data_IF_209823299745
#
_entry.id   IF_209823299745
#
_cell.length_a   1.000
_cell.length_b   1.000
_cell.length_c   1.000
_cell.angle_alpha   90.00
_cell.angle_beta   90.00
_cell.angle_gamma   90.00
#
_symmetry.space_group_name_H-M   'P 1'
#
loop_
_entity.id
_entity.type
_entity.pdbx_description
1 polymer ?
#
# COMPACT_ATOMS: atom_id res chain seq x y z
N UNK A 1 -45.11 -47.65 40.37
CA UNK A 1 -44.87 -46.87 39.20
C UNK A 1 -44.03 -46.09 39.51
N UNK A 2 -42.94 -45.72 39.58
CA UNK A 2 -41.57 -44.88 39.89
C UNK A 2 -41.81 -43.25 39.73
N UNK A 3 -41.76 -42.80 41.27
CA UNK A 3 -41.39 -41.20 41.42
C UNK A 3 -40.10 -40.74 40.72
N UNK A 4 -40.64 -40.30 39.51
CA UNK A 4 -39.25 -39.42 38.96
C UNK A 4 -39.02 -37.86 39.56
N UNK A 5 -38.13 -37.72 40.90
CA UNK A 5 -37.29 -36.47 41.29
C UNK A 5 -36.93 -35.54 40.42
N UNK A 6 -37.61 -34.35 39.73
CA UNK A 6 -36.37 -33.74 39.13
C UNK A 6 -35.42 -32.79 39.87
N UNK A 7 -34.36 -32.93 39.81
CA UNK A 7 -33.11 -32.46 40.38
C UNK A 7 -33.22 -31.19 39.52
N UNK A 8 -33.98 -29.94 39.84
CA UNK A 8 -32.63 -28.95 39.11
C UNK A 8 -31.88 -28.20 39.83
N UNK A 9 -30.91 -28.80 38.61
CA UNK A 9 -29.28 -28.22 38.99
C UNK A 9 -29.00 -27.23 38.07
N UNK A 10 -29.20 -25.84 39.20
CA UNK A 10 -28.79 -24.77 39.15
C UNK A 10 -27.22 -24.50 39.01
N UNK A 11 -26.59 -24.36 37.50
CA UNK A 11 -25.37 -23.84 37.08
C UNK A 11 -25.27 -22.28 37.19
N UNK A 12 -24.31 -22.16 38.54
CA UNK A 12 -24.10 -20.81 38.96
C UNK A 12 -22.73 -20.36 37.52
N UNK A 13 -23.73 -19.61 37.02
CA UNK A 13 -22.22 -18.72 36.46
C UNK A 13 -21.55 -18.29 36.78
N UNK A 14 -20.29 -18.44 37.29
CA UNK A 14 -19.43 -17.51 37.24
C UNK A 14 -18.82 -16.56 36.41
N UNK A 15 -19.39 -15.71 36.21
CA UNK A 15 -18.91 -14.30 35.01
C UNK A 15 -17.53 -13.92 35.94
N UNK A 16 -16.50 -14.01 35.33
CA UNK A 16 -14.84 -13.78 36.12
C UNK A 16 -14.91 -12.17 35.11
N UNK A 17 -15.85 -11.32 35.47
CA UNK A 17 -15.35 -10.20 35.19
C UNK A 17 -14.18 -9.59 34.62
N UNK A 18 -12.44 -9.85 34.40
CA UNK A 18 -11.63 -9.30 34.40
C UNK A 18 -11.38 -8.07 33.82
N UNK A 19 -11.81 -6.97 34.84
CA UNK A 19 -11.65 -5.36 34.12
C UNK A 19 -10.60 -5.87 33.22
N UNK A 20 -10.79 -5.36 32.17
CA UNK A 20 -9.48 -4.88 31.02
C UNK A 20 -8.86 -3.50 31.72
N UNK A 21 -7.58 -3.82 32.45
CA UNK A 21 -7.12 -2.61 32.61
C UNK A 21 -6.48 -2.17 31.34
N UNK A 22 -7.35 -1.02 31.43
CA UNK A 22 -6.86 0.38 30.09
C UNK A 22 -5.45 0.25 30.80
N UNK A 23 -4.35 0.05 29.39
CA UNK A 23 -3.22 0.47 29.56
C UNK A 23 -2.91 1.95 29.27
N UNK A 24 -2.27 2.77 29.79
CA UNK A 24 -1.50 4.22 29.99
C UNK A 24 -1.72 4.15 28.91
N UNK A 25 -2.59 5.75 28.30
CA UNK A 25 -2.35 6.03 26.80
C UNK A 25 -0.98 6.48 26.33
N UNK A 26 -0.84 5.92 25.29
CA UNK A 26 1.00 6.05 24.67
C UNK A 26 1.03 7.66 24.68
N UNK A 27 2.60 7.66 24.97
CA UNK A 27 3.12 8.95 24.97
C UNK A 27 3.52 8.95 23.85
N UNK A 28 2.84 10.86 23.32
CA UNK A 28 3.34 10.68 21.73
C UNK A 28 5.05 10.91 21.66
N UNK A 29 5.84 10.28 21.07
CA UNK A 29 7.19 10.72 20.30
C UNK A 29 7.15 12.31 19.90
N UNK A 30 8.36 12.66 20.44
CA UNK A 30 9.19 14.15 19.86
C UNK A 30 8.84 13.90 18.58
N UNK A 31 8.90 14.88 17.91
CA UNK A 31 9.11 15.00 16.40
C UNK A 31 10.93 15.15 16.38
N UNK A 32 11.24 13.88 15.92
CA UNK A 32 12.87 14.18 15.49
C UNK A 32 13.35 15.20 14.25
N UNK A 33 14.36 15.45 14.89
CA UNK A 33 15.18 16.73 13.81
C UNK A 33 14.44 16.47 12.65
N UNK A 34 15.21 15.33 12.24
CA UNK A 34 14.89 15.17 10.36
C UNK A 34 13.72 15.29 9.46
N UNK A 35 12.73 14.61 10.59
CA UNK A 35 11.56 15.12 9.87
C UNK A 35 10.69 16.74 10.14
N UNK A 36 11.50 17.39 10.79
CA UNK A 36 11.47 18.78 10.87
C UNK A 36 12.16 19.78 10.04
N UNK A 37 12.99 19.24 9.45
CA UNK A 37 14.37 19.49 8.40
C UNK A 37 13.66 19.16 6.80
N UNK A 38 12.91 18.46 6.50
CA UNK A 38 12.75 17.92 5.26
C UNK A 38 10.90 18.09 5.31
N UNK A 39 10.32 19.07 6.38
CA UNK A 39 9.29 19.46 5.84
C UNK A 39 9.28 21.04 5.33
N UNK A 40 10.68 21.41 5.23
CA UNK A 40 10.59 22.58 4.14
C UNK A 40 10.34 22.40 2.51
N UNK A 41 10.45 21.10 2.16
CA UNK A 41 10.28 20.66 0.94
C UNK A 41 8.75 19.69 0.61
N UNK A 42 8.12 19.76 1.83
CA UNK A 42 6.57 19.63 1.75
C UNK A 42 5.64 20.31 0.76
N UNK A 43 5.29 20.21 -0.73
CA UNK A 43 4.79 20.76 -1.29
C UNK A 43 3.38 20.57 -1.16
N UNK A 44 2.42 21.93 -0.65
CA UNK A 44 1.12 21.78 -0.56
C UNK A 44 0.59 21.72 -2.20
N UNK A 45 -0.78 20.59 -1.78
CA UNK A 45 -1.74 20.11 -2.85
C UNK A 45 -2.56 21.60 -3.07
N UNK A 46 -2.31 22.02 -4.34
CA UNK A 46 -3.19 22.62 -5.27
C UNK A 46 -4.87 22.40 -4.93
N UNK A 47 -5.69 23.63 -5.15
CA UNK A 47 -7.22 23.00 -5.30
C UNK A 47 -7.55 22.34 -6.09
N UNK A 48 -8.50 21.03 -5.72
CA UNK A 48 -8.85 19.96 -6.67
C UNK A 48 -9.57 20.72 -7.57
N UNK A 49 -9.20 19.85 -9.28
CA UNK A 49 -10.26 20.19 -10.45
C UNK A 49 -10.82 19.22 -10.25
N UNK A 50 -12.04 19.17 -11.63
CA UNK A 50 -12.88 17.95 -12.47
C UNK A 50 -12.05 17.11 -12.46
N UNK A 51 -12.31 15.46 -11.97
CA UNK A 51 -11.82 14.29 -11.64
C UNK A 51 -10.60 14.26 -11.28
N UNK A 52 -9.91 15.34 -10.44
CA UNK A 52 -9.41 14.43 -9.28
C UNK A 52 -9.99 14.00 -8.07
N UNK A 53 -9.35 12.89 -7.67
CA UNK A 53 -9.67 12.36 -6.04
C UNK A 53 -10.65 13.33 -5.04
N UNK A 54 -9.86 14.18 -4.73
CA UNK A 54 -10.70 15.32 -3.55
C UNK A 54 -11.53 16.10 -4.19
N UNK A 55 -11.65 16.13 -5.71
CA UNK A 55 -12.97 17.28 -6.16
C UNK A 55 -14.23 16.10 -5.70
N UNK A 56 -14.43 14.92 -5.81
CA UNK A 56 -15.36 14.08 -5.82
C UNK A 56 -15.36 13.05 -4.68
N UNK A 57 -14.02 13.13 -3.73
CA UNK A 57 -14.28 12.43 -2.25
C UNK A 57 -13.72 13.50 -1.03
N UNK A 58 -14.22 13.84 -0.13
CA UNK A 58 -14.11 14.36 1.09
C UNK A 58 -13.58 13.38 2.16
N UNK A 59 -12.25 13.99 1.91
CA UNK A 59 -11.82 13.41 3.25
C UNK A 59 -11.08 14.09 4.24
N UNK A 60 -11.17 13.14 5.22
CA UNK A 60 -10.48 14.11 6.70
C UNK A 60 -8.68 13.47 6.85
N UNK A 61 -8.04 14.46 7.42
CA UNK A 61 -6.45 14.40 8.18
C UNK A 61 -6.58 13.39 9.01
N UNK A 62 -5.88 12.74 8.66
CA UNK A 62 -5.13 11.60 9.52
C UNK A 62 -3.98 12.49 10.08
N UNK A 63 -3.54 12.91 11.45
CA UNK A 63 -2.46 13.35 11.71
C UNK A 63 -1.31 12.26 12.35
N UNK A 64 -0.37 12.72 12.92
CA UNK A 64 0.26 11.12 13.57
C UNK A 64 -0.25 11.05 14.67
N UNK A 65 -0.66 12.20 15.46
CA UNK A 65 -1.66 11.44 16.87
C UNK A 65 -2.03 10.52 16.63
N UNK A 66 -2.99 10.37 15.82
CA UNK A 66 -4.59 9.56 15.46
C UNK A 66 -3.62 8.55 14.72
N UNK A 67 -2.62 8.28 13.86
CA UNK A 67 -1.81 7.07 13.34
C UNK A 67 -1.31 6.42 14.37
N UNK A 68 -0.61 7.47 15.89
CA UNK A 68 0.48 6.42 16.09
C UNK A 68 -0.44 5.45 17.64
N UNK A 69 -1.70 6.51 18.08
CA UNK A 69 -2.77 5.50 18.34
C UNK A 69 -3.89 4.69 17.52
N UNK A 70 -3.66 4.27 16.21
CA UNK A 70 -4.52 3.64 15.96
C UNK A 70 -3.92 1.78 15.72
N UNK A 71 -4.57 1.22 15.70
CA UNK A 71 -3.91 -0.49 15.47
C UNK A 71 -3.18 -0.54 14.27
N UNK A 72 -2.02 -0.05 13.76
CA UNK A 72 -1.14 -0.77 12.83
C UNK A 72 -0.48 -1.67 12.91
N UNK A 73 0.13 -2.35 11.42
CA UNK A 73 0.58 -3.40 11.89
C UNK A 73 2.01 -2.99 12.17
N UNK A 74 2.97 -3.39 12.71
CA UNK A 74 4.65 -3.47 12.98
C UNK A 74 5.20 -4.54 13.00
N UNK A 75 6.44 -4.35 12.18
CA UNK A 75 7.10 -5.49 11.93
C UNK A 75 7.41 -6.25 12.77
N UNK A 76 7.38 -7.63 13.11
CA UNK A 76 8.47 -8.42 14.66
C UNK A 76 9.40 -9.16 13.51
N UNK A 77 10.11 -10.71 14.70
CA UNK A 77 10.49 -11.30 13.80
C UNK A 77 9.75 -12.05 12.88
N UNK A 78 8.29 -12.65 13.56
CA UNK A 78 8.13 -13.56 12.86
C UNK A 78 7.06 -12.95 11.56
N UNK A 79 7.08 -11.86 11.39
CA UNK A 79 6.26 -10.77 10.28
C UNK A 79 7.17 -9.82 9.85
N UNK A 80 7.65 -9.59 8.82
CA UNK A 80 8.93 -8.88 8.22
C UNK A 80 9.13 -9.16 6.98
N UNK A 81 8.71 -9.66 6.28
CA UNK A 81 8.50 -9.76 4.91
C UNK A 81 7.62 -9.21 4.17
N UNK A 82 7.70 -8.28 2.95
CA UNK A 82 6.97 -7.92 1.94
C UNK A 82 7.00 -8.88 0.83
N UNK A 83 5.83 -9.11 0.52
CA UNK A 83 5.69 -10.22 -0.51
C UNK A 83 5.04 -9.55 -1.77
N UNK A 84 5.90 -10.05 -3.24
CA UNK A 84 4.61 -9.42 -4.56
C UNK A 84 4.43 -10.77 -5.34
N UNK A 85 3.27 -11.10 -5.68
CA UNK A 85 2.22 -12.23 -6.24
C UNK A 85 1.87 -11.58 -7.22
N UNK A 86 3.19 -12.35 -8.75
CA UNK A 86 2.38 -11.58 -10.09
C UNK A 86 1.07 -12.76 -10.62
N UNK A 87 0.44 -12.37 -11.54
CA UNK A 87 -1.10 -12.88 -11.70
C UNK A 87 -1.28 -12.58 -12.88
N UNK A 88 -0.63 -13.92 -13.62
CA UNK A 88 -0.87 -13.59 -15.14
C UNK A 88 0.45 -13.66 -15.78
N UNK A 89 0.39 -13.52 -16.67
CA UNK A 89 1.80 -13.77 -17.85
C UNK A 89 2.98 -12.70 -18.58
N UNK A 90 3.78 -12.65 -17.51
CA UNK A 90 4.32 -11.03 -17.81
C UNK A 90 5.68 -11.31 -18.62
N UNK A 91 5.53 -10.21 -19.95
CA UNK A 91 6.55 -10.58 -20.98
C UNK A 91 8.05 -9.68 -20.33
N UNK A 92 8.84 -9.97 -20.80
CA UNK A 92 10.22 -9.44 -20.44
C UNK A 92 10.43 -7.88 -19.66
N UNK A 93 9.97 -7.17 -20.48
CA UNK A 93 9.87 -5.82 -20.08
C UNK A 93 8.93 -6.08 -18.71
N UNK A 94 7.82 -6.00 -18.43
CA UNK A 94 7.10 -6.17 -17.32
C UNK A 94 7.78 -6.86 -16.04
N UNK A 95 8.58 -8.07 -16.70
CA UNK A 95 9.38 -8.73 -15.98
C UNK A 95 10.11 -8.18 -14.79
N UNK A 96 10.75 -7.36 -15.82
CA UNK A 96 12.38 -6.43 -15.39
C UNK A 96 11.54 -5.18 -14.52
N UNK A 97 9.72 -4.70 -14.54
CA UNK A 97 9.35 -3.94 -13.57
C UNK A 97 9.18 -4.23 -13.04
N UNK A 98 8.61 -5.51 -12.62
CA UNK A 98 8.29 -6.41 -10.95
C UNK A 98 10.15 -6.65 -10.43
N UNK A 99 10.81 -7.04 -11.02
CA UNK A 99 12.57 -6.97 -10.25
C UNK A 99 12.66 -5.59 -9.59
N UNK A 100 12.32 -4.59 -10.38
CA UNK A 100 12.70 -3.28 -10.18
C UNK A 100 11.81 -2.55 -8.76
N UNK A 101 10.58 -3.04 -9.23
CA UNK A 101 9.24 -2.73 -8.02
C UNK A 101 10.39 -3.59 -6.57
N UNK A 102 10.36 -5.28 -6.56
CA UNK A 102 11.16 -5.30 -5.62
C UNK A 102 11.93 -4.89 -4.86
N UNK A 103 12.89 -4.48 -5.80
CA UNK A 103 14.37 -3.63 -5.22
C UNK A 103 13.80 -2.32 -4.53
N UNK A 104 12.76 -1.82 -5.11
CA UNK A 104 12.37 -0.40 -5.21
C UNK A 104 11.59 -0.31 -3.33
N UNK A 105 10.68 -1.22 -3.08
CA UNK A 105 9.95 -1.36 -2.07
C UNK A 105 10.98 -2.11 -0.93
N UNK A 106 11.70 -2.83 -1.10
CA UNK A 106 12.60 -3.25 -0.09
C UNK A 106 13.57 -2.04 0.31
N UNK A 107 14.17 -1.04 -0.46
CA UNK A 107 14.57 -0.02 0.14
C UNK A 107 13.53 1.14 0.73
N UNK A 108 12.61 1.61 -0.38
CA UNK A 108 11.25 2.21 0.80
C UNK A 108 10.68 1.86 2.21
N UNK A 109 10.97 0.57 2.25
CA UNK A 109 9.97 0.35 3.34
C UNK A 109 11.40 0.02 4.52
N UNK A 110 12.45 -0.47 3.52
CA UNK A 110 13.94 -1.00 4.33
C UNK A 110 13.28 -2.46 5.35
N UNK A 111 12.68 -3.15 4.64
CA UNK A 111 12.07 -4.32 5.12
C UNK A 111 12.54 -5.54 3.81
N UNK A 112 12.74 -6.97 4.17
CA UNK A 112 12.93 -7.97 3.06
C UNK A 112 11.96 -7.65 2.19
N UNK A 113 12.14 -7.53 0.73
CA UNK A 113 10.99 -7.79 -0.26
C UNK A 113 11.63 -9.32 -0.93
N UNK A 114 9.85 -10.14 -1.24
CA UNK A 114 10.48 -11.41 -2.32
C UNK A 114 9.22 -11.00 -3.26
N UNK A 115 9.41 -11.87 -4.31
CA UNK A 115 8.83 -11.90 -5.42
C UNK A 115 8.42 -13.90 -5.14
N UNK A 116 7.28 -13.79 -5.20
CA UNK A 116 6.45 -15.12 -5.30
C UNK A 116 6.25 -15.96 -6.70
N UNK A 117 6.40 -17.32 -7.23
CA UNK A 117 5.97 -18.13 -8.31
C UNK A 117 4.75 -17.36 -8.52
N UNK A 118 4.91 -16.96 -10.10
CA UNK A 118 3.52 -16.55 -10.73
C UNK A 118 2.31 -17.67 -10.84
N UNK A 119 1.66 -16.80 -10.88
CA UNK A 119 0.08 -17.72 -10.33
C UNK A 119 -0.72 -17.21 -12.27
N UNK A 120 -1.26 -18.32 -12.80
CA UNK A 120 -2.00 -18.37 -13.84
C UNK A 120 -3.51 -17.02 -13.28
N UNK A 121 -4.32 -16.14 -14.24
CA UNK A 121 -5.06 -15.42 -13.85
C UNK A 121 -6.10 -16.74 -13.86
N UNK A 122 -6.16 -17.44 -14.35
CA UNK A 122 -7.97 -18.65 -14.47
C UNK A 122 -7.96 -19.06 -13.02
N UNK A 123 -7.40 -18.66 -11.86
CA UNK A 123 -7.59 -18.26 -10.49
C UNK A 123 -8.93 -18.01 -10.40
N UNK A 124 -8.92 -17.05 -11.04
CA UNK A 124 -10.16 -15.87 -11.37
C UNK A 124 -11.65 -17.05 -12.03
N UNK A 125 -12.19 -16.82 -11.16
CA UNK A 125 -13.46 -17.95 -12.26
C UNK A 125 -14.45 -16.80 -12.97
N UNK A 126 -15.12 -17.02 -13.99
CA UNK A 126 -16.15 -16.31 -14.79
C UNK A 126 -17.39 -15.43 -14.32
N UNK A 127 -17.70 -15.62 -12.85
CA UNK A 127 -18.41 -14.70 -11.88
C UNK A 127 -17.66 -13.93 -11.64
N UNK A 128 -16.53 -13.77 -11.45
CA UNK A 128 -15.80 -12.70 -11.01
C UNK A 128 -14.74 -11.75 -12.27
N UNK A 129 -14.70 -12.08 -13.52
CA UNK A 129 -14.28 -11.52 -14.65
C UNK A 129 -15.71 -10.65 -15.45
N UNK A 130 -14.85 -9.78 -16.13
CA UNK A 130 -16.16 -8.73 -16.38
C UNK A 130 -15.25 -8.11 -18.04
N UNK A 131 -16.03 -8.24 -19.33
CA UNK A 131 -15.36 -7.36 -20.19
C UNK A 131 -15.91 -5.70 -20.08
N UNK A 132 -14.56 -5.07 -20.55
CA UNK A 132 -14.60 -3.77 -20.31
C UNK A 132 -15.51 -2.76 -21.18
N UNK A 133 -15.75 -1.72 -20.75
CA UNK A 133 -16.80 -0.69 -21.69
C UNK A 133 -15.61 -1.05 -23.10
N UNK A 134 -14.50 -0.97 -22.94
CA UNK A 134 -12.89 -0.49 -23.56
C UNK A 134 -12.47 -1.91 -24.49
N UNK A 135 -13.64 -3.18 -24.49
CA UNK A 135 -13.11 -4.59 -24.91
C UNK A 135 -11.93 -4.92 -24.42
N UNK A 136 -11.53 -4.61 -23.49
CA UNK A 136 -10.82 -5.67 -22.62
C UNK A 136 -11.19 -6.47 -21.44
N UNK A 137 -10.53 -7.50 -21.26
CA UNK A 137 -11.04 -7.82 -19.38
C UNK A 137 -10.63 -7.28 -18.32
N UNK A 138 -11.47 -7.75 -17.32
CA UNK A 138 -11.02 -7.01 -16.31
C UNK A 138 -11.51 -8.09 -14.95
N UNK A 139 -10.37 -8.01 -14.28
CA UNK A 139 -10.60 -9.04 -13.03
C UNK A 139 -11.62 -8.02 -11.81
N UNK A 140 -11.77 -8.98 -10.10
CA UNK A 140 -12.92 -8.22 -9.64
C UNK A 140 -11.75 -8.49 -8.53
N UNK A 141 -11.29 -7.16 -8.17
CA UNK A 141 -10.00 -6.80 -7.35
C UNK A 141 -10.50 -7.84 -5.76
N UNK A 142 -11.75 -7.43 -5.76
CA UNK A 142 -12.50 -7.92 -4.72
C UNK A 142 -11.98 -9.72 -3.93
N UNK A 143 -12.18 -10.34 -5.05
CA UNK A 143 -11.61 -11.46 -5.16
C UNK A 143 -10.38 -12.01 -4.90
N UNK A 144 -9.84 -11.39 -5.95
CA UNK A 144 -8.19 -11.54 -5.96
C UNK A 144 -7.82 -10.91 -4.27
N UNK A 145 -8.45 -10.26 -3.12
CA UNK A 145 -7.94 -9.90 -2.21
C UNK A 145 -8.74 -10.87 -1.73
N UNK A 146 -9.90 -11.26 -0.99
CA UNK A 146 -10.15 -12.38 -0.16
C UNK A 146 -10.23 -13.46 -0.56
N UNK A 147 -10.12 -14.06 -1.84
CA UNK A 147 -10.15 -16.04 -2.33
C UNK A 147 -9.15 -15.62 -2.71
N UNK A 148 -7.84 -15.29 -2.99
CA UNK A 148 -6.47 -15.82 -3.83
C UNK A 148 -5.33 -15.22 -2.57
N UNK A 149 -5.13 -14.00 -2.40
CA UNK A 149 -4.37 -13.63 -1.74
C UNK A 149 -4.20 -13.76 -0.39
N UNK A 150 -5.71 -13.71 -0.05
CA UNK A 150 -5.74 -13.60 1.82
C UNK A 150 -5.02 -14.89 2.10
N UNK A 151 -5.45 -16.16 1.39
CA UNK A 151 -5.12 -17.44 1.41
C UNK A 151 -3.60 -17.65 1.35
N UNK A 152 -3.09 -16.86 1.07
CA UNK A 152 -1.34 -17.26 0.29
C UNK A 152 -0.78 -16.53 1.91
N UNK A 153 -0.50 -17.48 2.21
CA UNK A 153 0.86 -17.08 3.64
C UNK A 153 1.57 -17.56 3.96
N UNK A 154 2.70 -17.03 3.03
CA UNK A 154 4.41 -17.69 3.00
C UNK A 154 4.95 -17.10 4.02
N UNK A 155 6.05 -17.74 4.63
CA UNK A 155 6.72 -17.94 6.09
C UNK A 155 7.49 -16.02 6.09
N UNK A 156 7.17 -15.71 7.71
CA UNK A 156 7.52 -14.32 7.96
C UNK A 156 6.34 -12.95 7.21
N UNK A 157 5.28 -13.69 6.27
CA UNK A 157 5.18 -12.56 5.38
C UNK A 157 4.21 -11.68 6.62
N UNK A 158 4.47 -10.49 6.78
CA UNK A 158 3.78 -8.70 6.93
C UNK A 158 2.57 -8.26 6.09
N UNK A 159 3.28 -8.59 4.20
CA UNK A 159 2.13 -8.11 3.60
C UNK A 159 2.54 -8.65 2.55
N UNK A 160 1.54 -8.75 1.89
CA UNK A 160 1.28 -9.32 0.30
C UNK A 160 0.72 -8.45 -0.70
N UNK A 161 1.45 -8.20 -1.51
CA UNK A 161 0.83 -7.51 -2.83
C UNK A 161 0.92 -8.02 -4.27
N UNK A 162 -0.54 -8.33 -4.77
CA UNK A 162 -0.51 -8.90 -5.93
C UNK A 162 -0.39 -8.14 -7.27
N UNK A 163 0.37 -8.56 -8.14
CA UNK A 163 0.44 -7.74 -9.36
C UNK A 163 -0.26 -8.29 -10.25
N UNK A 164 -1.41 -7.64 -11.07
CA UNK A 164 -2.39 -8.51 -12.20
C UNK A 164 -1.29 -7.87 -13.18
N UNK A 165 -1.33 -8.61 -14.18
CA UNK A 165 -1.56 -7.97 -15.88
C UNK A 165 -2.41 -7.82 -16.35
N UNK A 166 -3.69 -8.31 -15.90
CA UNK A 166 -4.94 -7.56 -16.42
C UNK A 166 -5.76 -6.63 -15.32
N UNK A 167 -6.30 -5.84 -16.18
CA UNK A 167 -7.18 -4.44 -15.62
C UNK A 167 -8.30 -4.75 -14.70
N UNK A 168 -8.08 -3.95 -13.48
CA UNK A 168 -8.68 -4.43 -12.33
C UNK A 168 -10.24 -3.72 -12.23
N UNK A 169 -11.08 -3.98 -11.24
CA UNK A 169 -12.54 -3.91 -11.16
C UNK A 169 -12.95 -3.76 -9.56
N UNK A 170 -13.72 -2.72 -8.62
CA UNK A 170 -14.01 -2.88 -7.80
C UNK A 170 -14.85 -3.34 -7.32
N UNK A 171 -15.80 -2.73 -7.91
CA UNK A 171 -17.61 -3.05 -8.09
C UNK A 171 -17.87 -3.15 -9.61
N UNK A 172 -19.38 -3.88 -9.47
CA UNK A 172 -20.09 -3.34 -10.47
C UNK A 172 -20.40 -2.19 -11.34
N UNK A 173 -20.56 -1.21 -10.65
CA UNK A 173 -20.93 0.33 -11.11
C UNK A 173 -19.75 1.15 -11.08
N UNK A 174 -18.40 0.74 -10.92
CA UNK A 174 -17.18 1.15 -10.95
C UNK A 174 -16.48 0.87 -12.35
N UNK A 175 -15.83 2.13 -13.22
CA UNK A 175 -15.21 1.44 -14.45
C UNK A 175 -13.81 0.47 -13.86
N UNK A 176 -13.08 1.17 -13.21
CA UNK A 176 -11.59 0.10 -13.04
C UNK A 176 -10.91 0.49 -11.49
N UNK A 177 -10.09 0.52 -11.52
CA UNK A 177 -9.00 0.76 -9.97
C UNK A 177 -7.31 0.14 -10.13
N UNK A 178 -6.75 1.41 -9.98
CA UNK A 178 -5.55 0.71 -10.34
C UNK A 178 -4.40 -0.05 -9.54
N UNK A 179 -5.21 0.15 -7.76
CA UNK A 179 -5.24 -0.86 -7.01
C UNK A 179 -5.88 -0.30 -5.74
N UNK A 180 -5.86 -1.89 -4.95
CA UNK A 180 -7.11 -1.89 -4.28
C UNK A 180 -6.23 -2.83 -2.88
N UNK A 181 -6.46 -2.53 -1.33
CA UNK A 181 -5.65 -3.29 -0.16
C UNK A 181 -6.74 -2.99 1.15
N UNK A 182 -6.48 -4.46 1.26
CA UNK A 182 -6.92 -4.81 2.81
C UNK A 182 -6.19 -4.67 3.98
N UNK A 183 -6.62 -3.29 5.10
CA UNK A 183 -5.68 -3.03 6.01
C UNK A 183 -5.36 -4.56 7.23
N UNK A 184 -6.85 -4.74 7.03
CA UNK A 184 -6.83 -6.13 8.10
C UNK A 184 -6.06 -7.20 7.84
N UNK A 185 -6.18 -7.65 6.27
CA UNK A 185 -5.65 -8.65 5.99
C UNK A 185 -4.30 -8.65 5.43
N UNK A 186 -3.82 -7.70 5.39
CA UNK A 186 -2.37 -7.03 5.18
C UNK A 186 -2.06 -8.14 3.50
N UNK A 187 -3.29 -7.49 2.87
CA UNK A 187 -3.01 -8.21 1.08
C UNK A 187 -3.57 -6.95 0.38
N UNK A 188 -3.10 -6.67 -0.79
CA UNK A 188 -3.36 -5.82 -1.80
C UNK A 188 -3.27 -6.02 -2.85
N UNK A 189 -3.72 -5.27 -4.18
CA UNK A 189 -3.57 -5.88 -5.26
C UNK A 189 -3.23 -4.47 -6.25
N UNK A 190 -2.38 -4.92 -7.22
CA UNK A 190 -2.81 -3.49 -8.06
C UNK A 190 -2.48 -4.29 -9.77
N UNK A 191 -3.19 -3.21 -10.24
CA UNK A 191 -2.54 -3.54 -11.65
C UNK A 191 -2.02 -2.71 -12.45
N UNK A 192 -1.30 -3.77 -13.46
CA UNK A 192 0.15 -3.06 -14.18
C UNK A 192 -0.34 -2.53 -15.99
N UNK A 193 -1.84 -3.45 -16.04
CA UNK A 193 -2.50 -3.25 -17.57
C UNK A 193 -2.74 -1.41 -18.03
N UNK A 194 -3.23 -0.65 -17.18
CA UNK A 194 -3.55 0.62 -17.45
C UNK A 194 -2.36 1.46 -17.23
N UNK A 195 -0.98 1.06 -16.50
CA UNK A 195 0.18 1.98 -16.88
C UNK A 195 0.97 1.74 -18.31
N UNK A 196 0.64 0.75 -18.78
CA UNK A 196 1.21 0.97 -20.47
C UNK A 196 0.24 1.34 -21.42
N UNK A 197 -0.63 2.08 -21.32
CA UNK A 197 -1.66 2.91 -22.45
C UNK A 197 -1.44 1.57 -23.62
N UNK A 198 -1.87 0.61 -23.61
CA UNK A 198 -1.90 -0.47 -24.69
C UNK A 198 -0.91 -1.54 -24.45
N UNK A 199 0.44 -1.09 -24.72
CA UNK A 199 1.75 -1.55 -24.46
C UNK A 199 3.09 -1.27 -24.33
N UNK A 200 3.65 -2.18 -23.03
CA UNK A 200 4.85 -1.80 -22.14
C UNK A 200 5.71 -2.19 -23.66
N UNK A 201 6.59 -0.33 -23.95
CA UNK A 201 7.69 -0.78 -24.99
C UNK A 201 9.14 -0.14 -23.68
N UNK A 202 9.97 -0.08 -25.12
CA UNK A 202 11.35 0.48 -24.01
C UNK A 202 10.96 2.17 -23.77
N UNK A 203 10.31 2.94 -24.92
CA UNK A 203 9.55 4.09 -24.76
C UNK A 203 8.71 4.79 -23.35
N UNK A 204 8.08 3.90 -23.16
CA UNK A 204 7.27 3.95 -21.93
C UNK A 204 7.81 3.56 -20.87
N UNK A 205 8.66 2.57 -20.49
CA UNK A 205 9.49 2.00 -19.71
C UNK A 205 9.38 2.75 -18.92
N UNK A 206 9.87 3.73 -18.24
CA UNK A 206 10.35 4.43 -17.26
C UNK A 206 8.52 5.00 -16.36
N UNK A 207 7.71 5.79 -17.09
CA UNK A 207 6.28 6.32 -16.97
C UNK A 207 5.88 5.33 -16.48
N UNK A 208 6.03 4.16 -17.08
CA UNK A 208 5.13 2.76 -16.64
C UNK A 208 5.71 2.43 -15.61
N UNK A 209 6.97 2.66 -15.17
CA UNK A 209 8.00 2.13 -13.75
C UNK A 209 7.31 3.15 -12.28
N UNK A 210 7.51 4.43 -13.14
CA UNK A 210 7.11 5.62 -12.24
C UNK A 210 5.95 5.28 -11.28
N UNK A 211 4.48 5.00 -12.52
CA UNK A 211 3.44 4.64 -11.88
C UNK A 211 2.80 3.34 -11.09
N UNK A 212 3.89 2.27 -11.39
CA UNK A 212 4.19 1.13 -10.58
C UNK A 212 4.56 1.38 -9.13
N UNK A 213 5.28 2.11 -9.12
CA UNK A 213 6.27 2.53 -7.84
C UNK A 213 5.29 3.18 -6.77
N UNK A 214 4.54 4.21 -7.53
CA UNK A 214 3.88 4.64 -6.78
C UNK A 214 2.51 4.37 -6.06
N UNK A 215 2.30 3.44 -7.11
CA UNK A 215 0.95 2.55 -6.37
C UNK A 215 1.29 1.31 -5.86
N UNK A 216 2.37 1.03 -6.19
CA UNK A 216 2.64 -0.28 -4.90
C UNK A 216 3.04 0.07 -3.48
N UNK A 217 3.81 1.24 -3.55
CA UNK A 217 4.17 1.81 -2.55
C UNK A 217 2.76 2.34 -1.09
N UNK A 218 2.12 3.08 -2.17
CA UNK A 218 0.68 3.44 -1.72
C UNK A 218 0.00 2.61 -1.19
N UNK A 219 -0.10 1.25 -1.81
CA UNK A 219 -1.32 -0.17 -1.66
C UNK A 219 -0.09 -0.35 -0.18
N UNK A 220 0.55 -0.76 -0.14
CA UNK A 220 1.21 -1.39 1.02
C UNK A 220 1.26 -0.21 1.75
N UNK A 221 1.40 0.83 1.58
CA UNK A 221 1.77 2.01 3.28
C UNK A 221 0.74 1.98 3.37
N UNK A 222 -0.78 1.98 2.91
CA UNK A 222 -2.14 1.42 3.79
C UNK A 222 -2.30 0.16 4.94
N UNK A 223 -1.45 -0.75 3.95
CA UNK A 223 -1.20 -2.19 4.79
C UNK A 223 -0.62 -1.97 6.00
N UNK A 224 0.08 -0.50 6.38
CA UNK A 224 0.77 -0.11 7.56
C UNK A 224 -0.35 0.86 8.26
N UNK A 225 -1.15 0.93 7.74
CA UNK A 225 -2.19 1.99 8.32
C UNK A 225 -2.10 3.75 8.25
N UNK A 226 -1.43 3.78 6.71
CA UNK A 226 -1.10 4.76 6.10
C UNK A 226 -2.60 5.65 5.48
N UNK A 227 -3.44 6.25 6.08
CA UNK A 227 -4.89 7.11 5.10
C UNK A 227 -4.02 7.34 4.14
N UNK A 228 -5.32 8.00 2.63
CA UNK A 228 -4.67 8.83 2.02
C UNK A 228 -4.45 10.27 2.58
N UNK A 229 -2.95 11.06 2.12
CA UNK A 229 -2.55 12.00 2.67
C UNK A 229 -3.51 13.34 1.94
N UNK A 230 -3.58 14.62 3.14
CA UNK A 230 -4.32 15.54 2.33
C UNK A 230 -3.46 16.63 2.75
N UNK A 231 -2.38 16.18 3.27
CA UNK A 231 -1.66 17.81 3.95
C UNK A 231 -0.49 17.89 2.93
N UNK A 232 -0.35 17.49 2.13
CA UNK A 232 0.61 17.44 1.22
C UNK A 232 0.90 16.95 -0.27
N UNK A 233 1.43 17.49 -1.09
CA UNK A 233 1.62 16.74 -2.26
C UNK A 233 2.84 15.23 -1.89
N UNK A 234 2.27 14.17 -1.74
CA UNK A 234 2.67 13.09 -1.41
C UNK A 234 1.75 11.47 -2.02
N UNK A 235 2.90 10.45 -1.78
CA UNK A 235 2.44 9.37 -2.28
C UNK A 235 1.20 8.52 -2.22
N UNK A 236 1.26 9.26 -0.96
CA UNK A 236 -0.69 8.19 -0.29
C UNK A 236 -1.33 9.60 -0.52
N UNK A 237 -1.26 10.47 -1.49
CA UNK A 237 -2.32 10.99 -1.79
C UNK A 237 -3.33 9.93 -2.68
N UNK A 238 -4.81 9.86 -2.19
CA UNK A 238 -5.91 9.36 -3.34
C UNK A 238 -6.11 9.92 -4.78
N UNK A 239 -5.95 8.95 -5.70
CA UNK A 239 -5.93 9.41 -7.22
C UNK A 239 -6.87 8.61 -8.05
N UNK A 240 -7.70 9.62 -8.90
CA UNK A 240 -8.31 9.07 -9.43
C UNK A 240 -8.58 8.92 -11.18
N UNK A 241 -6.90 9.26 -11.79
CA UNK A 241 -6.72 8.95 -12.85
C UNK A 241 -4.83 8.96 -13.24
N UNK A 242 -4.75 8.41 -14.11
CA UNK A 242 -3.24 8.54 -14.51
C UNK A 242 -2.42 9.82 -14.49
N UNK A 243 -3.26 10.55 -15.37
CA UNK A 243 -2.60 11.81 -14.94
C UNK A 243 -2.18 12.45 -13.73
N UNK A 244 -3.02 12.27 -13.02
CA UNK A 244 -3.50 12.67 -11.60
C UNK A 244 -2.01 11.67 -10.56
N UNK A 245 -2.03 10.47 -10.51
CA UNK A 245 -0.49 9.58 -10.29
C UNK A 245 0.49 10.38 -10.97
N UNK A 246 0.52 11.26 -12.13
CA UNK A 246 1.46 11.07 -12.77
C UNK A 246 2.51 12.64 -12.50
N UNK A 247 1.49 13.16 -11.93
CA UNK A 247 1.89 14.87 -11.12
C UNK A 247 1.77 14.59 -9.85
N UNK A 248 1.33 13.71 -9.61
CA UNK A 248 2.13 13.38 -7.55
C UNK A 248 3.53 12.87 -7.43
N UNK A 249 4.09 13.36 -6.61
CA UNK A 249 5.17 13.21 -6.04
C UNK A 249 5.16 11.44 -5.56
N UNK A 250 6.36 10.60 -5.76
CA UNK A 250 6.87 9.11 -5.12
C UNK A 250 6.97 9.67 -3.60
N UNK A 251 7.17 11.02 -3.23
CA UNK A 251 7.90 11.26 -2.27
C UNK A 251 6.80 11.16 -1.02
N UNK A 252 7.20 10.17 0.00
CA UNK A 252 6.07 10.61 1.33
C UNK A 252 6.01 12.19 1.92
N UNK A 253 5.01 12.85 2.47
CA UNK A 253 5.39 14.02 3.10
C UNK A 253 6.12 14.05 4.63
N UNK A 254 6.36 14.87 4.89
CA UNK A 254 7.27 14.82 6.58
C UNK A 254 6.53 14.00 7.38
N UNK A 255 5.09 14.07 7.55
CA UNK A 255 4.07 13.37 8.47
C UNK A 255 4.32 11.97 8.05
N UNK A 256 3.65 11.63 6.64
CA UNK A 256 3.61 10.19 6.21
C UNK A 256 4.50 9.79 6.85
N UNK A 257 6.68 9.81 6.12
CA UNK A 257 7.41 9.41 6.87
C UNK A 257 7.34 9.37 8.37
N UNK A 258 7.03 10.68 9.11
CA UNK A 258 7.23 9.99 10.58
C UNK A 258 6.12 9.41 10.94
N UNK A 259 4.96 8.95 10.35
CA UNK A 259 4.08 7.65 10.66
C UNK A 259 4.92 6.64 10.51
N UNK A 260 5.38 6.31 9.11
CA UNK A 260 5.65 5.22 8.80
C UNK A 260 7.15 4.63 9.46
N UNK A 261 8.13 5.72 9.97
CA UNK A 261 9.23 5.85 10.79
C UNK A 261 8.72 5.12 12.20
N UNK A 262 7.39 5.54 12.39
CA UNK A 262 7.08 4.95 13.48
C UNK A 262 6.71 3.88 14.13
N UNK A 263 6.25 3.10 12.79
CA UNK A 263 5.74 1.99 13.13
C UNK A 263 7.36 0.88 12.45
N UNK A 264 8.21 1.33 11.20
CA UNK A 264 8.94 0.54 10.60
C UNK A 264 10.11 1.70 10.82
N UNK A 265 10.83 1.63 12.16
CA UNK A 265 12.24 1.94 12.60
C UNK A 265 13.27 2.01 11.42
N UNK A 266 13.16 2.20 10.07
CA UNK A 266 14.26 2.51 9.30
C UNK A 266 14.94 3.62 9.25
N UNK A 267 16.47 3.62 8.84
CA UNK A 267 16.95 4.37 9.19
C UNK A 267 16.57 5.67 7.74
N UNK A 268 16.85 7.10 8.09
CA UNK A 268 16.11 7.77 7.07
C UNK A 268 17.40 8.49 6.63
N UNK A 269 18.47 8.41 6.88
CA UNK A 269 18.91 8.75 5.99
C UNK A 269 20.08 7.92 5.09
N UNK A 270 20.46 6.48 5.37
CA UNK A 270 19.99 5.53 4.38
C UNK A 270 19.12 5.55 3.57
N UNK A 271 18.16 5.24 3.88
CA UNK A 271 17.12 5.29 2.94
C UNK A 271 16.71 6.02 1.99
N UNK A 272 17.03 7.77 1.93
CA UNK A 272 16.91 8.30 1.15
C UNK A 272 18.25 8.35 0.51
N UNK A 273 19.02 8.07 0.74
CA UNK A 273 20.24 8.05 0.07
C UNK A 273 20.02 6.76 -1.38
N UNK A 274 19.70 5.15 -0.53
CA UNK A 274 19.78 4.27 -1.27
C UNK A 274 18.47 4.63 -2.55
N UNK A 275 17.48 5.39 -2.35
CA UNK A 275 16.04 5.73 -2.81
C UNK A 275 16.54 6.75 -4.46
N UNK A 276 17.99 7.57 -3.74
CA UNK A 276 18.15 8.65 -5.02
C UNK A 276 19.00 7.79 -5.94
N UNK A 277 19.79 6.50 -5.20
CA UNK A 277 20.92 5.99 -6.23
C UNK A 277 19.58 5.08 -7.01
N UNK A 278 18.82 4.51 -6.35
CA UNK A 278 18.11 3.77 -7.50
C UNK A 278 17.07 4.30 -8.42
N UNK A 279 16.98 5.52 -8.40
CA UNK A 279 16.18 6.44 -9.17
C UNK A 279 17.03 7.36 -10.11
N UNK A 280 18.38 7.60 -9.95
CA UNK A 280 19.22 7.67 -11.01
C UNK A 280 19.70 6.34 -11.43
N UNK A 281 19.87 5.48 -11.23
CA UNK A 281 20.59 4.43 -11.87
C UNK A 281 19.22 3.67 -12.75
N UNK A 282 18.28 4.18 -12.58
CA UNK A 282 16.95 3.74 -13.31
C UNK A 282 16.60 4.88 -14.23
N UNK A 283 17.03 6.21 -14.25
CA UNK A 283 16.71 7.40 -14.97
C UNK A 283 15.65 7.65 -14.66
N UNK A 284 15.14 7.88 -13.46
CA UNK A 284 14.53 8.44 -12.81
C UNK A 284 14.05 9.71 -12.57
N UNK A 285 14.06 10.76 -13.12
CA UNK A 285 14.49 12.14 -13.04
C UNK A 285 14.14 13.09 -12.09
N UNK A 286 12.54 12.94 -12.02
CA UNK A 286 11.63 13.60 -10.88
C UNK A 286 11.70 13.27 -10.16
N UNK A 287 11.63 11.57 -9.45
CA UNK A 287 11.48 10.91 -8.45
C UNK A 287 13.29 11.06 -7.68
N UNK A 288 14.44 10.93 -8.36
CA UNK A 288 15.60 11.29 -7.76
C UNK A 288 15.92 13.03 -7.26
N UNK A 289 15.47 14.17 -7.90
CA UNK A 289 15.49 15.38 -7.82
C UNK A 289 14.90 15.48 -6.59
N UNK A 290 13.08 14.77 -6.48
CA UNK A 290 12.51 14.63 -5.01
C UNK A 290 13.92 14.17 -3.26
N UNK A 291 14.55 13.23 -4.09
CA UNK A 291 14.92 12.66 -3.02
C UNK A 291 16.16 13.27 -2.66
N UNK A 292 16.85 14.32 -3.99
CA UNK A 292 18.16 15.34 -3.79
C UNK A 292 17.52 16.62 -2.54
N UNK A 293 16.52 16.95 -2.69
CA UNK A 293 15.76 17.93 -2.19
C UNK A 293 15.93 17.80 -1.01
N UNK A 294 15.25 17.00 -0.52
CA UNK A 294 15.55 16.36 0.91
C UNK A 294 16.77 15.65 1.61
N UNK A 295 17.84 15.45 0.57
CA UNK A 295 18.95 15.27 1.49
C UNK A 295 19.91 16.62 1.47
N UNK A 296 19.22 17.62 0.60
CA UNK A 296 19.89 18.95 0.83
C UNK A 296 19.78 19.85 2.11
N UNK A 297 18.59 19.26 2.61
CA UNK A 297 18.04 19.90 3.76
C UNK A 297 18.50 19.19 5.06
N UNK A 298 18.82 17.51 5.00
CA UNK A 298 19.10 17.18 6.19
C UNK A 298 20.71 17.16 6.66
N UNK A 299 21.11 18.00 7.84
CA UNK A 299 22.09 18.75 8.59
C UNK A 299 22.77 16.70 9.39
#
# INVERSE_FOLDING_TARGET
>A
MKKITTILILILFCSCNKEKTKEPPKTIPEEASYFKQIKINDAKLGEPTYGDWLFSHKENEQTFEQYYRSKHIVPTKEENIIYIKPIGNFNALQKKQIQLVNEYLELFFQLKTKTLEPISNDIVPNSARRMSTEGHEQLLAGYLLNDVLKEENPQNRIALMGLSELDLYPKPEWNYVFGLASYRDKVGVSSIYRFQDGELTAENFNLCLSRLLKTSSHEIGHMFGLHHCINADCVMNGTNSLSETDRSTIRLCSVCQRKLNSCIQYDNKKRLTDLENFFKRNNLIEEFDSMKKDISVIQ
#
